data_IF_469481102145
#
_entry.id   IF_469481102145
#
_cell.length_a   1.000
_cell.length_b   1.000
_cell.length_c   1.000
_cell.angle_alpha   90.00
_cell.angle_beta   90.00
_cell.angle_gamma   90.00
#
_symmetry.space_group_name_H-M   'P 1'
#
loop_
_entity.id
_entity.type
_entity.pdbx_description
1 polymer ?
#
# COMPACT_ATOMS: atom_id res chain seq x y z
N UNK A 1 -7.16 21.32 -31.81
CA UNK A 1 -8.03 21.16 -30.32
C UNK A 1 -8.10 19.85 -30.30
N UNK A 2 -7.07 19.60 -29.08
CA UNK A 2 -7.16 18.05 -28.16
C UNK A 2 -6.74 18.40 -27.25
N UNK A 3 -7.18 18.95 -25.87
CA UNK A 3 -7.24 19.35 -24.37
C UNK A 3 -7.53 17.48 -24.27
N UNK A 4 -6.71 16.98 -23.90
CA UNK A 4 -6.99 15.46 -23.13
C UNK A 4 -7.30 15.42 -21.46
N UNK A 5 -8.82 15.72 -21.77
CA UNK A 5 -9.41 15.80 -20.23
C UNK A 5 -9.24 14.02 -19.25
N UNK A 6 -8.25 14.21 -18.80
CA UNK A 6 -7.48 13.41 -17.84
C UNK A 6 -8.76 13.15 -17.10
N UNK A 7 -9.57 12.56 -17.03
CA UNK A 7 -10.82 12.16 -16.10
C UNK A 7 -10.22 11.41 -15.13
N UNK A 8 -10.27 12.25 -14.06
CA UNK A 8 -9.33 12.17 -12.33
C UNK A 8 -9.72 10.81 -12.01
N UNK A 9 -11.01 9.50 -12.43
CA UNK A 9 -11.24 8.73 -11.94
C UNK A 9 -10.32 7.39 -12.43
N UNK A 10 -10.17 7.99 -13.78
CA UNK A 10 -9.42 6.64 -14.61
C UNK A 10 -7.73 6.86 -14.28
N UNK A 11 -7.19 8.06 -13.92
CA UNK A 11 -6.06 7.73 -13.26
C UNK A 11 -5.64 7.26 -11.68
N UNK A 12 -6.55 7.30 -10.57
CA UNK A 12 -6.82 6.84 -9.53
C UNK A 12 -6.71 5.27 -9.86
N UNK A 13 -7.80 4.63 -10.68
CA UNK A 13 -7.80 3.37 -10.88
C UNK A 13 -6.51 2.54 -11.12
N UNK A 14 -5.53 3.19 -12.31
CA UNK A 14 -4.27 2.54 -12.76
C UNK A 14 -3.45 2.83 -11.58
N UNK A 15 -3.22 3.23 -10.86
CA UNK A 15 -2.35 3.97 -9.82
C UNK A 15 -2.90 3.09 -8.37
N UNK A 16 -4.27 2.90 -8.00
CA UNK A 16 -4.28 1.20 -7.38
C UNK A 16 -4.29 -0.51 -7.96
N UNK A 17 -4.23 -0.58 -9.26
CA UNK A 17 -4.03 -1.83 -10.24
C UNK A 17 -2.32 -1.73 -10.32
N UNK A 18 -1.79 -0.74 -9.97
CA UNK A 18 0.21 -0.76 -10.11
C UNK A 18 0.10 -0.98 -8.49
N UNK A 19 -0.41 -0.87 -7.70
CA UNK A 19 -0.09 -1.31 -6.61
C UNK A 19 -0.23 -2.73 -6.14
N UNK A 20 -1.33 -3.32 -6.51
CA UNK A 20 -2.02 -4.71 -6.33
C UNK A 20 -1.04 -5.64 -7.04
N UNK A 21 -0.41 -5.22 -9.00
CA UNK A 21 -0.11 -5.94 -9.32
C UNK A 21 1.76 -6.15 -8.76
N UNK A 22 2.08 -4.68 -8.03
CA UNK A 22 3.41 -4.86 -7.16
C UNK A 22 3.53 -5.69 -6.25
N UNK A 23 2.96 -5.70 -5.30
CA UNK A 23 2.60 -6.29 -4.06
C UNK A 23 2.21 -7.97 -4.02
N UNK A 24 1.43 -8.26 -5.20
CA UNK A 24 1.18 -9.81 -6.13
C UNK A 24 2.52 -9.88 -6.43
N UNK A 25 3.60 -9.34 -7.38
CA UNK A 25 4.50 -9.32 -7.90
C UNK A 25 5.77 -9.80 -6.56
N UNK A 26 5.53 -9.15 -5.61
CA UNK A 26 6.42 -9.56 -4.56
C UNK A 26 6.15 -10.26 -3.76
N UNK A 27 4.77 -10.85 -3.31
CA UNK A 27 4.37 -12.41 -2.41
C UNK A 27 4.99 -13.43 -3.59
N UNK A 28 5.16 -13.01 -5.13
CA UNK A 28 5.58 -14.47 -5.67
C UNK A 28 7.24 -14.78 -5.95
N UNK A 29 7.90 -13.48 -6.28
CA UNK A 29 9.27 -13.61 -6.46
C UNK A 29 10.05 -13.78 -5.04
N UNK A 30 9.39 -13.11 -3.96
CA UNK A 30 10.13 -13.54 -2.35
C UNK A 30 9.95 -14.77 -2.51
N UNK A 31 8.59 -15.13 -2.73
CA UNK A 31 8.58 -16.90 -2.42
C UNK A 31 9.11 -18.12 -2.76
N UNK A 32 9.57 -17.42 -4.18
CA UNK A 32 10.34 -18.33 -5.09
C UNK A 32 12.04 -18.12 -4.87
N UNK A 33 12.22 -16.84 -4.38
CA UNK A 33 13.33 -17.01 -3.68
C UNK A 33 13.67 -17.60 -2.38
N UNK A 34 12.47 -17.64 -1.68
CA UNK A 34 12.84 -18.69 -0.47
C UNK A 34 13.10 -20.18 -0.68
N UNK A 35 12.20 -20.55 -1.67
CA UNK A 35 12.06 -22.25 -2.19
C UNK A 35 13.71 -22.32 -3.18
N UNK A 36 14.24 -21.21 -3.43
CA UNK A 36 16.15 -21.30 -4.10
C UNK A 36 16.73 -21.48 -3.15
N UNK A 37 16.31 -20.88 -2.09
CA UNK A 37 17.18 -20.87 -0.55
C UNK A 37 17.42 -22.33 -0.33
N UNK A 38 16.14 -22.45 0.43
CA UNK A 38 15.62 -23.59 1.43
C UNK A 38 16.58 -24.72 1.15
N UNK A 39 17.13 -25.30 0.01
CA UNK A 39 18.01 -26.76 0.04
C UNK A 39 19.39 -26.04 0.96
N UNK A 40 19.47 -27.35 2.00
CA UNK A 40 20.77 -27.16 2.38
C UNK A 40 22.14 -27.92 1.95
N UNK A 41 21.38 -28.23 0.39
CA UNK A 41 22.63 -29.10 -0.51
C UNK A 41 23.23 -28.52 -1.58
N UNK A 42 24.27 -28.56 -2.04
CA UNK A 42 24.51 -27.93 -3.23
C UNK A 42 24.83 -28.95 -4.99
N UNK A 43 24.30 -28.75 -5.40
CA UNK A 43 24.31 -29.64 -6.70
C UNK A 43 25.61 -29.45 -7.38
N UNK A 44 26.40 -30.35 -7.24
CA UNK A 44 27.94 -30.54 -7.89
C UNK A 44 27.38 -30.95 -9.44
N UNK A 45 28.01 -30.54 -9.88
CA UNK A 45 27.46 -30.97 -11.72
C UNK A 45 28.97 -31.26 -12.44
N UNK A 46 29.03 -32.28 -13.21
CA UNK A 46 30.04 -32.38 -14.36
C UNK A 46 30.19 -31.65 -15.18
N UNK A 47 31.16 -31.56 -16.28
CA UNK A 47 30.95 -30.87 -17.41
C UNK A 47 30.29 -30.85 -18.61
N UNK A 48 29.21 -31.58 -18.40
CA UNK A 48 28.38 -31.58 -19.04
C UNK A 48 27.13 -31.39 -18.48
N UNK A 49 26.74 -30.68 -17.31
CA UNK A 49 25.75 -30.40 -16.61
C UNK A 49 24.75 -31.33 -16.01
N UNK A 50 25.10 -32.37 -15.68
CA UNK A 50 24.37 -33.77 -15.05
C UNK A 50 24.81 -33.62 -13.47
N UNK A 51 23.89 -33.54 -12.73
CA UNK A 51 24.14 -33.64 -11.49
C UNK A 51 24.65 -34.86 -10.89
N UNK A 52 25.90 -34.98 -10.14
CA UNK A 52 26.60 -35.95 -10.14
C UNK A 52 26.83 -36.41 -8.38
N UNK A 53 26.64 -35.29 -7.16
CA UNK A 53 26.82 -35.44 -6.16
C UNK A 53 25.87 -34.41 -5.64
N UNK A 54 25.29 -34.44 -4.13
CA UNK A 54 25.06 -33.37 -3.26
C UNK A 54 25.89 -33.31 -2.22
N UNK A 55 26.04 -31.89 -2.12
CA UNK A 55 27.44 -31.42 -1.22
C UNK A 55 26.50 -30.39 -0.01
N UNK A 56 26.65 -30.46 0.95
CA UNK A 56 26.22 -29.89 2.08
C UNK A 56 26.92 -28.19 1.72
N UNK A 57 25.91 -27.39 2.06
CA UNK A 57 26.45 -26.56 2.40
C UNK A 57 27.39 -25.89 3.60
N UNK A 58 28.03 -25.10 3.39
CA UNK A 58 29.07 -24.47 4.55
C UNK A 58 28.40 -23.69 5.00
N UNK A 59 28.42 -23.72 6.44
CA UNK A 59 27.93 -23.24 7.60
C UNK A 59 27.82 -21.52 7.55
N UNK A 60 28.97 -21.18 7.06
CA UNK A 60 29.10 -19.34 6.90
C UNK A 60 27.74 -19.00 5.34
N UNK A 61 27.84 -20.13 4.31
CA UNK A 61 26.88 -19.56 3.50
C UNK A 61 25.38 -19.83 3.97
N UNK A 62 25.08 -21.19 4.72
CA UNK A 62 23.71 -21.00 4.95
C UNK A 62 22.97 -20.60 6.28
N UNK A 63 23.88 -19.59 7.17
CA UNK A 63 23.73 -18.85 7.86
C UNK A 63 23.53 -17.09 6.96
N UNK A 64 24.22 -17.01 6.08
CA UNK A 64 24.03 -15.71 4.93
C UNK A 64 22.53 -16.38 4.17
N UNK A 65 22.00 -17.18 3.83
CA UNK A 65 21.00 -17.89 3.13
C UNK A 65 20.05 -17.45 3.59
N UNK A 66 19.96 -17.91 5.37
CA UNK A 66 19.00 -18.13 6.38
C UNK A 66 18.68 -16.27 6.88
N UNK A 67 19.29 -15.35 6.86
CA UNK A 67 19.13 -14.21 6.83
C UNK A 67 18.75 -13.55 6.02
N UNK A 68 18.79 -14.39 4.47
CA UNK A 68 18.26 -13.57 3.28
C UNK A 68 16.79 -14.38 3.23
N UNK A 69 16.38 -15.98 3.13
CA UNK A 69 14.88 -15.93 3.59
C UNK A 69 14.20 -15.40 4.92
N UNK A 70 14.64 -15.05 5.73
CA UNK A 70 14.46 -13.89 6.72
C UNK A 70 14.00 -12.32 6.33
N UNK A 71 14.47 -11.73 5.59
CA UNK A 71 14.62 -10.57 4.72
C UNK A 71 13.35 -10.65 3.76
N UNK A 72 13.40 -11.90 3.08
CA UNK A 72 12.24 -12.01 2.09
C UNK A 72 10.90 -12.83 2.54
N UNK A 73 10.69 -13.34 3.83
CA UNK A 73 9.60 -13.15 4.80
C UNK A 73 9.20 -11.98 5.17
N UNK A 74 9.91 -10.74 5.90
CA UNK A 74 9.44 -9.59 6.05
C UNK A 74 9.26 -8.83 5.06
N UNK A 75 9.70 -8.65 3.77
CA UNK A 75 9.41 -8.09 2.22
C UNK A 75 7.95 -8.87 2.13
N UNK A 76 7.65 -10.02 2.27
CA UNK A 76 6.15 -10.87 2.04
C UNK A 76 5.17 -10.27 2.94
N UNK A 77 5.14 -10.18 4.35
CA UNK A 77 4.39 -9.43 5.31
C UNK A 77 4.38 -8.35 4.81
N UNK A 78 5.13 -7.14 4.58
CA UNK A 78 4.57 -5.70 4.05
C UNK A 78 4.00 -5.86 2.99
N UNK A 79 4.47 -6.53 2.00
CA UNK A 79 3.27 -6.67 0.85
C UNK A 79 2.02 -7.11 1.26
N UNK A 80 1.64 -7.98 2.51
CA UNK A 80 0.30 -8.52 2.24
C UNK A 80 -0.47 -7.05 3.20
N UNK A 81 0.29 -6.49 4.49
CA UNK A 81 -0.34 -5.02 4.52
C UNK A 81 -0.70 -4.36 3.91
N UNK A 82 0.45 -3.91 2.76
CA UNK A 82 -0.15 -2.94 1.47
C UNK A 82 -1.50 -3.48 1.28
N UNK A 83 -1.34 -4.38 0.76
CA UNK A 83 -2.82 -4.95 0.32
C UNK A 83 -3.93 -4.77 0.75
N UNK A 84 -3.77 -5.32 2.38
CA UNK A 84 -4.80 -5.03 3.26
C UNK A 84 -5.01 -3.32 3.71
N UNK A 85 -4.27 -2.71 3.37
CA UNK A 85 -4.66 -1.31 3.57
C UNK A 85 -5.40 -0.86 2.13
N UNK A 86 -5.20 -1.13 0.98
CA UNK A 86 -5.29 -1.06 0.08
C UNK A 86 -6.58 -1.59 -0.36
N UNK A 87 -7.28 -2.78 0.55
CA UNK A 87 -8.56 -2.98 0.62
C UNK A 87 -9.58 -2.21 1.67
N UNK A 88 -8.76 -1.51 2.92
CA UNK A 88 -9.54 -0.49 3.86
C UNK A 88 -9.70 0.79 3.25
N UNK A 89 -9.05 1.20 2.37
CA UNK A 89 -9.17 2.15 1.33
C UNK A 89 -9.81 1.95 0.33
N UNK A 90 -10.06 0.76 -0.44
CA UNK A 90 -11.29 0.81 -1.20
C UNK A 90 -12.73 0.35 -1.00
N UNK A 91 -12.84 -0.31 0.24
CA UNK A 91 -14.13 -0.30 1.37
C UNK A 91 -14.44 0.84 2.39
N UNK A 92 -13.36 1.70 2.47
CA UNK A 92 -13.52 3.50 2.95
C UNK A 92 -14.52 4.18 1.87
N UNK A 93 -13.26 4.20 0.25
CA UNK A 93 -14.13 4.93 -0.47
C UNK A 93 -15.36 4.32 -0.77
N UNK A 94 -15.55 3.33 -0.58
CA UNK A 94 -16.71 2.79 -1.22
C UNK A 94 -17.97 2.77 -0.12
N UNK A 95 -17.42 3.08 1.36
CA UNK A 95 -18.49 3.35 2.19
C UNK A 95 -18.96 5.15 1.84
N UNK A 96 -17.73 5.78 2.09
CA UNK A 96 -17.90 7.14 2.05
C UNK A 96 -18.16 7.80 0.52
N UNK A 97 -18.51 6.65 -0.20
CA UNK A 97 -18.89 7.61 -1.38
C UNK A 97 -18.02 8.19 -2.65
N UNK A 98 -16.16 7.61 -2.51
CA UNK A 98 -15.44 8.39 -3.02
C UNK A 98 -15.11 8.05 -4.12
N UNK A 99 -15.69 6.24 -4.03
CA UNK A 99 -16.10 5.44 -5.94
C UNK A 99 -17.36 5.36 -5.71
N UNK A 100 -18.20 6.22 -6.77
CA UNK A 100 -19.23 6.25 -6.97
C UNK A 100 -20.09 7.04 -6.21
N UNK A 101 -20.23 7.73 -5.85
CA UNK A 101 -21.54 8.76 -5.09
C UNK A 101 -21.65 9.58 -6.25
N UNK A 102 -22.86 10.02 -6.45
CA UNK A 102 -23.06 10.93 -7.62
C UNK A 102 -22.79 12.38 -7.34
N UNK A 103 -21.91 12.94 -8.39
CA UNK A 103 -20.97 13.56 -8.09
C UNK A 103 -21.61 14.81 -7.63
N UNK A 104 -22.86 15.03 -7.77
CA UNK A 104 -23.53 16.51 -6.98
C UNK A 104 -23.90 16.01 -5.89
N UNK A 105 -24.39 15.14 -5.32
CA UNK A 105 -24.38 14.45 -3.66
C UNK A 105 -23.02 14.92 -3.09
N UNK A 106 -21.92 14.37 -3.74
CA UNK A 106 -20.92 15.10 -2.99
C UNK A 106 -20.84 16.15 -3.31
N UNK A 107 -20.97 16.80 -4.27
CA UNK A 107 -20.63 18.56 -4.06
C UNK A 107 -21.70 19.02 -3.37
N UNK A 108 -22.38 18.59 -3.09
CA UNK A 108 -23.54 18.89 -1.86
C UNK A 108 -23.59 18.88 -0.41
N UNK A 109 -22.56 17.82 0.11
CA UNK A 109 -22.65 17.59 1.09
C UNK A 109 -20.92 18.18 1.41
N UNK A 110 -20.16 18.78 0.47
CA UNK A 110 -18.78 19.34 0.99
C UNK A 110 -20.07 21.17 1.22
N UNK A 111 -20.29 21.53 0.37
CA UNK A 111 -20.97 23.17 0.30
C UNK A 111 -21.80 23.12 1.67
N UNK A 112 -22.68 22.16 2.18
CA UNK A 112 -22.82 22.39 3.35
C UNK A 112 -21.97 21.91 4.60
N UNK A 113 -20.67 21.18 4.80
CA UNK A 113 -19.74 21.12 5.43
C UNK A 113 -19.21 22.84 5.57
N UNK A 114 -19.19 23.34 4.37
CA UNK A 114 -18.01 24.44 4.15
C UNK A 114 -18.94 25.46 4.61
N UNK A 115 -19.77 25.83 4.74
CA UNK A 115 -21.31 26.21 5.46
C UNK A 115 -21.29 26.52 6.46
N UNK A 116 -21.04 25.46 7.36
CA UNK A 116 -21.06 24.89 8.86
C UNK A 116 -19.92 25.37 9.85
N UNK A 117 -18.75 25.22 8.88
CA UNK A 117 -17.47 25.03 9.61
C UNK A 117 -17.35 26.40 9.48
N UNK A 118 -17.75 27.34 8.56
CA UNK A 118 -17.84 29.04 8.64
C UNK A 118 -18.82 29.48 9.85
N UNK A 119 -19.95 29.05 10.08
CA UNK A 119 -20.55 29.67 10.86
C UNK A 119 -20.17 28.98 12.40
N UNK A 120 -19.36 27.87 12.51
CA UNK A 120 -18.64 27.31 13.69
C UNK A 120 -17.46 28.51 13.71
N UNK A 121 -16.52 28.98 12.63
CA UNK A 121 -15.55 29.77 12.96
C UNK A 121 -16.39 31.33 13.64
N UNK A 122 -16.84 31.57 13.03
CA UNK A 122 -17.53 33.26 13.29
C UNK A 122 -18.07 32.73 14.89
N UNK A 123 -18.61 31.62 15.68
CA UNK A 123 -19.09 31.33 17.39
C UNK A 123 -18.05 31.46 17.56
N UNK A 124 -16.65 30.70 17.15
CA UNK A 124 -15.51 30.41 18.51
C UNK A 124 -15.09 32.06 18.47
N UNK A 125 -14.80 32.37 17.11
CA UNK A 125 -13.98 33.98 17.49
C UNK A 125 -15.21 34.87 17.91
N UNK A 126 -16.54 34.97 18.11
CA UNK A 126 -17.05 35.82 19.16
C UNK A 126 -17.24 35.07 20.71
N UNK A 127 -17.20 34.06 20.69
CA UNK A 127 -16.52 33.45 21.94
C UNK A 127 -15.24 34.05 22.80
N UNK A 128 -14.34 33.82 21.81
CA UNK A 128 -12.92 34.40 22.16
C UNK A 128 -12.49 35.66 22.76
N UNK A 129 -13.74 35.96 21.64
CA UNK A 129 -13.61 37.77 22.42
C UNK A 129 -14.56 38.20 22.91
N UNK A 130 -15.59 37.78 23.21
CA UNK A 130 -16.07 38.14 24.52
C UNK A 130 -15.34 37.21 26.02
N UNK A 131 -14.25 36.36 26.00
CA UNK A 131 -13.64 35.87 27.18
C UNK A 131 -12.64 36.54 27.02
N UNK A 132 -12.26 37.05 26.05
CA UNK A 132 -10.73 38.30 26.25
C UNK A 132 -11.09 39.40 26.66
N UNK A 133 -12.57 40.01 25.85
CA UNK A 133 -13.06 41.71 26.44
C UNK A 133 -13.49 40.80 27.58
N UNK A 134 -13.22 40.18 29.02
CA UNK A 134 -13.71 40.23 30.00
C UNK A 134 -14.47 41.96 30.72
N UNK A 135 -16.22 41.68 31.16
CA UNK A 135 -16.88 42.49 31.37
C UNK A 135 -15.43 43.70 32.34
N UNK A 136 -15.89 45.25 32.14
CA UNK A 136 -15.58 46.30 33.25
C UNK A 136 -17.06 46.78 33.16
#
# INVERSE_FOLDING_TARGET
MSSSTTDPTGQSYRVLQNRINTNIEILYKRYENILSLAPLTLERRDAEGRVIAHDKKDKTLAMAEAFQMETHASAMIRAAEDLLALTRSLKEAWIFGQIGGDEDVVKKIRAETDMDAAVVGEKLVEKVTKEVVGDF
#
